data_IF_206580581199
#
_entry.id   IF_206580581199
#
_cell.length_a   1.000
_cell.length_b   1.000
_cell.length_c   1.000
_cell.angle_alpha   90.00
_cell.angle_beta   90.00
_cell.angle_gamma   90.00
#
_symmetry.space_group_name_H-M   'P 1'
#
loop_
_entity.id
_entity.type
_entity.pdbx_description
1 polymer ?
#
# COMPACT_ATOMS: atom_id res chain seq x y z
N UNK A 1 -12.98 3.78 -9.07
CA UNK A 1 -12.70 3.38 -7.84
C UNK A 1 -12.75 2.29 -7.95
N UNK A 2 -12.28 1.52 -6.76
CA UNK A 2 -12.17 0.05 -6.51
C UNK A 2 -13.46 -0.18 -6.35
N UNK A 3 -14.06 -1.60 -6.61
CA UNK A 3 -15.22 -1.96 -6.64
C UNK A 3 -15.39 -2.78 -4.96
N UNK A 4 -16.63 -2.08 -4.66
CA UNK A 4 -17.17 -2.74 -3.41
C UNK A 4 -16.66 -4.13 -3.12
N UNK A 5 -16.26 -4.67 -2.06
CA UNK A 5 -15.16 -5.86 -1.51
C UNK A 5 -15.27 -6.00 -0.56
N UNK A 6 -15.50 -7.41 -0.17
CA UNK A 6 -15.49 -8.08 0.63
C UNK A 6 -14.84 -9.60 1.01
N UNK A 7 -14.18 -9.89 2.27
CA UNK A 7 -13.28 -10.98 2.46
C UNK A 7 -13.04 -11.33 4.12
N UNK A 8 -13.54 -12.33 4.11
CA UNK A 8 -13.24 -13.33 5.68
C UNK A 8 -14.18 -12.74 6.33
N UNK A 9 -14.41 -12.84 7.57
CA UNK A 9 -15.51 -13.19 8.47
C UNK A 9 -16.49 -11.84 8.82
N UNK A 10 -17.58 -11.29 8.46
CA UNK A 10 -17.67 -9.93 8.93
C UNK A 10 -19.18 -9.57 9.88
N UNK A 11 -19.13 -9.07 10.90
CA UNK A 11 -20.92 -8.88 11.01
C UNK A 11 -21.78 -8.93 10.33
N UNK A 12 -23.03 -9.03 10.80
CA UNK A 12 -24.38 -8.89 9.89
C UNK A 12 -24.68 -7.21 9.33
N UNK A 13 -24.06 -6.46 10.48
CA UNK A 13 -24.25 -5.14 10.10
C UNK A 13 -22.97 -4.85 10.77
N UNK A 14 -22.71 -2.99 10.63
CA UNK A 14 -21.63 -2.53 10.64
C UNK A 14 -21.80 -1.88 12.71
N UNK A 15 -20.95 -1.74 13.23
CA UNK A 15 -21.01 -1.22 14.77
C UNK A 15 -21.54 -1.82 15.58
N UNK A 16 -22.01 -3.45 15.91
CA UNK A 16 -22.64 -3.99 16.51
C UNK A 16 -21.67 -4.62 17.29
N UNK A 17 -21.69 -5.45 18.47
CA UNK A 17 -20.78 -6.26 19.41
C UNK A 17 -20.67 -7.54 18.14
N UNK A 18 -18.92 -7.49 17.59
CA UNK A 18 -18.99 -8.57 16.92
C UNK A 18 -17.82 -9.77 17.81
N UNK A 19 -18.63 -10.66 18.58
CA UNK A 19 -17.42 -11.84 19.35
C UNK A 19 -16.92 -12.54 18.97
N UNK A 20 -15.63 -13.22 19.35
CA UNK A 20 -14.71 -13.51 19.07
C UNK A 20 -15.55 -14.74 20.06
N UNK A 21 -14.74 -16.33 19.59
CA UNK A 21 -15.30 -17.72 19.90
C UNK A 21 -14.71 -17.45 21.61
N UNK A 22 -13.37 -16.84 21.84
CA UNK A 22 -12.82 -17.09 23.09
C UNK A 22 -13.74 -16.52 23.91
N UNK A 23 -14.87 -15.17 23.36
CA UNK A 23 -15.73 -14.64 24.40
C UNK A 23 -15.45 -13.29 24.33
N UNK A 24 -14.12 -12.74 23.97
CA UNK A 24 -13.89 -11.54 23.30
C UNK A 24 -14.40 -10.59 22.49
N UNK A 25 -13.76 -9.28 22.05
CA UNK A 25 -14.73 -8.60 20.90
C UNK A 25 -13.12 -8.29 19.70
N UNK A 26 -13.72 -8.70 18.82
CA UNK A 26 -12.83 -7.99 17.82
C UNK A 26 -13.38 -6.66 17.52
N UNK A 27 -12.12 -6.03 17.28
CA UNK A 27 -11.71 -4.80 17.20
C UNK A 27 -12.25 -3.85 15.48
N UNK A 28 -13.16 -3.12 15.44
CA UNK A 28 -13.54 -2.62 14.87
C UNK A 28 -12.52 -1.03 14.08
N UNK A 29 -12.23 -1.06 12.84
CA UNK A 29 -11.30 0.12 12.39
C UNK A 29 -11.88 0.52 11.17
N UNK A 30 -12.31 1.79 11.20
CA UNK A 30 -12.79 2.27 10.26
C UNK A 30 -11.27 3.26 9.58
N UNK A 31 -11.01 2.65 8.31
CA UNK A 31 -10.74 3.25 7.40
C UNK A 31 -10.53 3.91 5.93
N UNK A 32 -10.41 5.21 5.80
CA UNK A 32 -10.53 5.69 4.59
C UNK A 32 -10.28 6.84 3.96
N UNK A 33 -10.62 7.77 3.06
CA UNK A 33 -10.35 9.13 2.70
C UNK A 33 -10.73 10.11 2.46
N UNK A 34 -10.57 11.39 3.00
CA UNK A 34 -10.74 12.68 3.02
C UNK A 34 -12.16 12.49 3.96
N UNK A 35 -11.84 12.07 5.34
CA UNK A 35 -12.46 11.37 6.08
C UNK A 35 -13.66 10.73 6.50
N UNK A 36 -14.74 11.49 6.07
CA UNK A 36 -15.87 10.69 5.74
C UNK A 36 -16.74 10.43 4.48
N UNK A 37 -16.47 11.24 4.12
CA UNK A 37 -16.72 11.55 2.44
C UNK A 37 -16.07 10.54 1.07
N UNK A 38 -15.25 9.96 1.57
CA UNK A 38 -14.48 9.64 0.28
C UNK A 38 -14.57 8.45 0.14
N UNK A 39 -13.72 6.84 -0.06
CA UNK A 39 -13.36 5.80 -0.48
C UNK A 39 -13.01 5.65 1.49
N UNK A 40 -13.98 4.40 1.95
CA UNK A 40 -13.79 3.58 3.27
C UNK A 40 -13.21 2.28 3.32
N UNK A 41 -13.09 1.19 4.32
CA UNK A 41 -13.26 0.28 4.60
C UNK A 41 -13.33 -0.16 5.96
N UNK A 42 -14.05 -0.73 6.47
CA UNK A 42 -14.23 -1.36 7.78
C UNK A 42 -13.75 -2.83 8.08
N UNK A 43 -12.12 -2.86 9.00
CA UNK A 43 -11.85 -3.59 8.70
C UNK A 43 -11.58 -3.91 10.34
N UNK A 44 -11.87 -5.96 11.22
CA UNK A 44 -12.29 -6.27 12.05
C UNK A 44 -10.88 -6.94 12.65
N UNK A 45 -10.07 -6.64 13.39
CA UNK A 45 -9.12 -6.61 13.99
C UNK A 45 -8.98 -8.14 15.22
N UNK A 46 -8.05 -9.25 15.53
CA UNK A 46 -8.20 -9.76 16.62
C UNK A 46 -7.66 -9.08 17.63
N UNK A 47 -7.04 -7.75 17.37
CA UNK A 47 -5.96 -6.94 18.25
C UNK A 47 -6.13 -5.70 18.42
N UNK A 48 -6.76 -4.64 19.02
CA UNK A 48 -6.74 -3.43 18.60
C UNK A 48 -5.51 -2.87 17.92
N UNK A 49 -6.22 -2.17 16.86
CA UNK A 49 -4.72 -1.82 16.32
C UNK A 49 -3.93 -0.55 16.13
N UNK A 50 -4.87 0.36 17.83
CA UNK A 50 -3.81 1.34 18.67
C UNK A 50 -3.22 0.88 19.82
N UNK A 51 -3.10 -0.38 19.79
CA UNK A 51 -1.53 -0.72 21.05
C UNK A 51 -0.06 -0.82 19.88
N UNK A 52 0.73 0.15 20.85
CA UNK A 52 1.60 0.76 20.13
C UNK A 52 2.87 0.77 21.52
N UNK A 53 3.77 0.05 21.51
CA UNK A 53 4.70 0.23 22.26
C UNK A 53 6.18 1.12 22.09
N UNK A 54 6.43 1.53 21.28
CA UNK A 54 7.33 2.34 21.01
C UNK A 54 7.59 3.32 19.65
N UNK A 55 7.51 4.49 19.63
CA UNK A 55 7.75 5.18 18.12
C UNK A 55 9.78 6.12 18.23
N UNK A 56 9.91 5.54 16.92
CA UNK A 56 11.23 6.65 17.13
C UNK A 56 11.28 6.93 15.48
N UNK A 57 12.07 8.04 15.44
CA UNK A 57 12.37 8.69 14.07
C UNK A 57 13.31 7.81 13.86
N UNK A 58 13.59 7.01 12.65
CA UNK A 58 15.00 6.31 12.05
C UNK A 58 15.15 6.90 11.18
N UNK A 59 14.99 7.46 10.13
CA UNK A 59 15.40 7.90 9.04
C UNK A 59 15.13 9.52 7.93
N UNK A 60 15.54 10.14 7.87
CA UNK A 60 15.24 11.59 7.00
C UNK A 60 14.95 11.01 5.62
N UNK A 61 13.63 11.19 4.73
CA UNK A 61 13.61 11.01 3.55
C UNK A 61 13.50 12.02 2.68
N UNK A 62 14.13 13.29 3.04
CA UNK A 62 13.39 14.56 2.21
C UNK A 62 14.37 14.35 0.59
N UNK A 63 13.32 14.87 -0.11
CA UNK A 63 13.89 14.86 -1.80
C UNK A 63 14.60 16.07 -1.86
N UNK A 64 15.85 16.25 -2.49
CA UNK A 64 16.70 17.29 -2.62
C UNK A 64 16.34 17.66 -4.24
N UNK A 65 16.29 18.52 -4.39
CA UNK A 65 16.39 19.24 -5.50
C UNK A 65 17.60 19.50 -6.61
N UNK A 66 17.96 19.28 -7.76
CA UNK A 66 19.20 19.53 -8.75
C UNK A 66 19.26 21.04 -8.45
N UNK A 67 20.28 21.35 -7.60
CA UNK A 67 21.16 22.97 -7.75
C UNK A 67 20.67 23.74 -8.76
N UNK A 68 21.43 23.07 -10.17
CA UNK A 68 20.63 23.48 -11.31
C UNK A 68 19.82 23.42 -11.98
N UNK A 69 18.63 24.67 -11.77
CA UNK A 69 16.98 25.19 -12.35
C UNK A 69 17.45 25.15 -13.77
N UNK A 70 18.52 24.95 -14.42
CA UNK A 70 18.40 25.43 -16.06
C UNK A 70 17.79 24.44 -16.17
N UNK A 71 16.85 24.59 -17.85
CA UNK A 71 16.05 23.76 -18.56
C UNK A 71 16.55 22.93 -19.42
N UNK A 72 16.68 21.72 -18.89
CA UNK A 72 17.76 20.80 -19.88
C UNK A 72 16.61 19.22 -20.47
N UNK A 73 16.48 18.72 -21.41
CA UNK A 73 16.32 17.41 -22.15
C UNK A 73 17.08 16.59 -20.91
N UNK A 74 16.56 15.78 -19.53
CA UNK A 74 17.38 15.04 -19.74
C UNK A 74 17.15 13.48 -19.71
N UNK A 75 18.18 12.81 -20.38
CA UNK A 75 17.78 11.34 -20.39
C UNK A 75 18.50 10.13 -19.11
N UNK A 76 17.54 9.91 -18.25
CA UNK A 76 17.57 8.88 -17.00
C UNK A 76 18.17 7.48 -17.33
N UNK A 77 19.21 7.17 -17.16
CA UNK A 77 19.55 6.11 -17.78
C UNK A 77 19.45 4.84 -16.53
N UNK A 78 18.26 4.67 -16.33
CA UNK A 78 18.04 3.67 -15.19
C UNK A 78 18.92 2.44 -15.23
N UNK A 79 19.17 1.94 -16.20
CA UNK A 79 20.11 1.00 -16.33
C UNK A 79 21.42 0.81 -15.53
N UNK A 80 22.22 1.97 -15.54
CA UNK A 80 23.16 2.30 -14.49
C UNK A 80 22.98 2.85 -12.99
N UNK A 81 21.73 2.93 -12.56
CA UNK A 81 20.99 3.54 -11.04
C UNK A 81 21.94 2.31 -10.55
N UNK A 82 21.80 2.48 -8.85
CA UNK A 82 22.02 1.70 -8.20
C UNK A 82 21.36 0.54 -8.06
N UNK A 83 21.80 -0.91 -8.07
CA UNK A 83 20.94 -2.39 -7.39
C UNK A 83 21.09 -2.29 -6.21
N UNK A 84 19.86 -3.29 -5.59
CA UNK A 84 19.31 -4.17 -4.79
C UNK A 84 19.35 -3.19 -3.96
N UNK A 85 18.67 -4.12 -2.74
CA UNK A 85 18.08 -3.04 -1.48
C UNK A 85 16.98 -2.85 -1.16
N UNK A 86 15.88 -2.78 -0.41
CA UNK A 86 14.65 -2.88 -0.03
C UNK A 86 13.51 -2.35 -0.92
N UNK A 87 12.73 -2.86 -1.50
CA UNK A 87 11.51 -2.03 -2.26
C UNK A 87 11.19 -0.98 -1.96
N UNK A 88 10.92 -0.49 -0.46
CA UNK A 88 10.29 0.60 0.39
C UNK A 88 11.62 1.77 0.51
N UNK A 89 12.99 1.20 1.03
CA UNK A 89 13.88 2.38 2.06
C UNK A 89 14.87 2.45 1.07
N UNK A 90 14.74 1.92 -0.21
CA UNK A 90 16.22 1.98 -1.19
C UNK A 90 15.63 2.51 -2.39
N UNK A 91 14.49 3.34 -2.36
CA UNK A 91 13.74 4.24 -3.41
C UNK A 91 15.17 5.23 -3.90
N UNK A 92 14.92 5.43 -5.33
CA UNK A 92 16.01 6.30 -6.08
C UNK A 92 14.92 7.22 -6.37
N UNK A 93 15.12 8.94 -5.82
CA UNK A 93 14.33 9.89 -6.44
C UNK A 93 14.84 9.95 -8.21
N UNK A 94 14.39 10.31 -8.85
CA UNK A 94 14.53 10.32 -10.46
C UNK A 94 13.91 12.33 -10.63
N UNK A 95 12.58 12.32 -10.32
CA UNK A 95 11.79 13.74 -10.65
C UNK A 95 11.05 13.85 -9.61
N UNK A 96 10.64 14.87 -9.13
CA UNK A 96 9.68 15.59 -7.98
C UNK A 96 9.11 16.93 -8.46
N UNK A 97 8.21 16.66 -7.88
CA UNK A 97 7.74 18.23 -7.51
C UNK A 97 6.73 18.41 -6.27
N UNK A 98 5.91 19.45 -5.75
CA UNK A 98 4.80 19.27 -5.00
C UNK A 98 4.07 18.47 -4.80
N UNK A 99 3.65 17.77 -5.82
CA UNK A 99 2.36 16.64 -5.72
C UNK A 99 2.60 15.81 -6.08
N UNK A 100 3.71 15.09 -7.06
CA UNK A 100 4.04 13.70 -7.24
C UNK A 100 5.94 13.58 -7.05
N UNK A 101 6.73 12.30 -6.30
CA UNK A 101 7.74 11.86 -6.77
C UNK A 101 7.63 10.83 -7.37
N UNK A 102 8.56 10.78 -8.46
CA UNK A 102 8.81 9.04 -9.09
C UNK A 102 9.90 8.90 -8.82
N UNK A 103 10.15 7.49 -8.14
CA UNK A 103 10.99 7.11 -7.93
C UNK A 103 11.38 5.28 -8.51
N UNK A 104 12.72 4.90 -8.72
CA UNK A 104 12.69 3.91 -9.14
C UNK A 104 13.96 2.97 -8.26
N UNK A 105 13.30 1.87 -8.20
CA UNK A 105 14.50 0.50 -7.70
C UNK A 105 14.18 -0.52 -8.05
N UNK A 106 15.30 -1.43 -7.79
CA UNK A 106 15.90 -2.92 -8.15
C UNK A 106 15.75 -3.68 -6.91
N UNK A 107 14.96 -4.18 -6.23
CA UNK A 107 14.93 -4.68 -5.25
C UNK A 107 15.65 -6.31 -5.17
N UNK A 108 16.40 -6.39 -4.17
CA UNK A 108 17.17 -7.37 -4.26
C UNK A 108 17.00 -8.86 -2.56
N UNK A 109 16.34 -7.80 -1.82
CA UNK A 109 15.68 -8.55 -0.70
C UNK A 109 13.93 -8.72 -0.39
N UNK A 110 13.75 -8.99 0.31
CA UNK A 110 12.01 -9.31 0.95
C UNK A 110 12.37 -8.46 1.73
N UNK A 111 11.91 -7.40 2.31
CA UNK A 111 11.92 -6.61 3.78
C UNK A 111 11.10 -7.79 4.85
N UNK A 112 11.66 -7.57 5.96
CA UNK A 112 11.28 -8.32 6.93
C UNK A 112 10.27 -7.40 7.58
N UNK A 113 10.41 -6.40 7.34
CA UNK A 113 9.58 -5.33 8.15
C UNK A 113 7.98 -5.17 7.57
N UNK A 114 7.35 -4.30 8.34
CA UNK A 114 6.06 -3.99 7.44
C UNK A 114 5.94 -2.59 6.80
N UNK A 115 5.49 -2.09 6.03
CA UNK A 115 5.74 -0.81 5.59
C UNK A 115 4.32 -0.03 5.49
N UNK A 116 4.34 1.55 5.56
CA UNK A 116 3.05 2.08 4.92
C UNK A 116 3.57 3.46 4.98
N UNK A 117 2.90 4.22 4.09
CA UNK A 117 3.05 5.29 2.88
C UNK A 117 2.03 6.63 3.72
N UNK A 118 2.57 6.46 4.92
CA UNK A 118 1.29 8.08 5.53
C UNK A 118 1.01 9.04 4.91
N UNK A 119 1.92 9.36 4.13
CA UNK A 119 1.83 10.97 3.23
C UNK A 119 1.70 11.10 1.93
N UNK A 120 1.40 9.83 1.54
CA UNK A 120 0.90 9.10 -0.02
C UNK A 120 0.75 8.13 -1.04
N UNK A 121 -0.40 8.63 -1.65
CA UNK A 121 -0.69 7.32 -2.28
C UNK A 121 0.57 6.46 -3.08
N UNK A 122 0.79 5.63 -3.27
CA UNK A 122 1.24 4.64 -4.53
C UNK A 122 1.08 4.12 -5.52
N UNK A 123 1.56 4.92 -6.30
CA UNK A 123 1.24 3.56 -7.72
C UNK A 123 2.84 3.19 -8.32
N UNK A 124 2.73 2.01 -8.28
CA UNK A 124 4.22 1.02 -8.09
C UNK A 124 3.28 0.18 -9.61
N UNK A 125 4.32 0.36 -10.89
CA UNK A 125 4.82 0.03 -12.18
C UNK A 125 5.74 -1.64 -11.70
N UNK A 126 4.90 -2.65 -11.95
CA UNK A 126 5.72 -4.06 -12.26
C UNK A 126 6.81 -3.72 -13.07
N UNK A 127 8.11 -2.98 -14.02
CA UNK A 127 8.70 -3.31 -15.08
C UNK A 127 9.07 -4.61 -15.19
N UNK A 128 9.48 -4.90 -13.86
CA UNK A 128 10.03 -6.74 -14.43
C UNK A 128 9.69 -7.41 -12.63
N UNK A 129 9.28 -8.64 -12.80
CA UNK A 129 9.26 -9.16 -11.08
C UNK A 129 7.98 -9.72 -10.97
N UNK A 130 7.92 -10.43 -10.10
CA UNK A 130 6.48 -11.18 -9.92
C UNK A 130 6.52 -11.48 -8.19
N UNK A 131 5.48 -11.34 -7.60
CA UNK A 131 5.41 -11.57 -6.04
C UNK A 131 4.25 -11.54 -5.56
N UNK A 132 3.54 -11.16 -4.53
CA UNK A 132 2.97 -11.25 -3.59
C UNK A 132 2.96 -9.92 -2.69
N UNK A 133 1.97 -8.76 -2.87
CA UNK A 133 1.84 -7.70 -1.84
C UNK A 133 1.04 -8.44 -0.32
N UNK A 134 1.89 -8.40 0.57
CA UNK A 134 1.20 -8.95 2.04
C UNK A 134 0.64 -7.66 2.40
N UNK A 135 -1.14 -7.50 2.75
CA UNK A 135 -1.85 -6.48 3.10
C UNK A 135 -2.50 -6.74 4.31
N UNK A 136 -2.79 -5.98 5.36
CA UNK A 136 -3.93 -5.85 6.24
C UNK A 136 -5.29 -6.58 5.88
N UNK A 137 -5.51 -5.93 4.00
CA UNK A 137 -6.75 -6.66 3.47
C UNK A 137 -6.49 -8.16 2.88
N UNK A 138 -5.56 -8.84 3.33
CA UNK A 138 -5.32 -10.01 2.60
C UNK A 138 -3.83 -9.69 1.26
N UNK A 139 -3.57 -10.65 0.37
CA UNK A 139 -3.14 -10.80 -0.20
C UNK A 139 -3.04 -10.54 -1.49
N UNK A 140 -2.38 -9.42 -2.34
CA UNK A 140 -2.57 -9.66 -3.93
C UNK A 140 -1.86 -9.77 -5.11
N UNK A 141 -1.69 -10.27 -4.94
CA UNK A 141 -0.39 -11.44 -6.08
C UNK A 141 0.03 -10.01 -7.58
N UNK A 142 1.40 -10.08 -7.79
CA UNK A 142 1.29 -9.40 -8.89
C UNK A 142 2.48 -9.87 -9.87
N UNK A 143 2.47 -9.41 -10.98
CA UNK A 143 3.51 -9.54 -12.00
C UNK A 143 4.02 -8.44 -12.92
N UNK A 144 4.85 -9.07 -13.88
CA UNK A 144 5.42 -7.85 -14.55
C UNK A 144 4.37 -7.44 -15.69
N UNK A 145 4.07 -5.80 -15.91
CA UNK A 145 3.05 -5.31 -16.70
C UNK A 145 2.10 -4.84 -15.41
N UNK A 146 1.75 -5.20 -14.24
CA UNK A 146 0.82 -4.40 -13.34
C UNK A 146 1.13 -3.10 -12.88
N UNK A 147 0.20 -2.53 -12.48
CA UNK A 147 0.32 -1.14 -12.10
C UNK A 147 -0.39 -1.35 -10.41
N UNK A 148 0.48 -1.44 -9.69
CA UNK A 148 0.16 -1.63 -7.52
C UNK A 148 -0.90 -0.30 -7.62
N UNK A 149 -1.85 0.01 -6.96
CA UNK A 149 -2.36 1.02 -6.27
C UNK A 149 -2.55 0.64 -4.43
N UNK A 150 -1.28 1.43 -3.83
CA UNK A 150 -1.51 1.11 -2.83
C UNK A 150 -1.97 2.76 -1.82
N UNK A 151 -3.38 3.05 -1.52
CA UNK A 151 -3.40 3.99 -1.15
C UNK A 151 -2.92 4.22 0.48
N UNK A 152 -2.41 5.78 0.54
CA UNK A 152 -2.11 6.21 2.22
C UNK A 152 -2.79 5.81 3.14
N UNK A 153 -1.73 5.18 3.73
CA UNK A 153 -2.11 4.33 4.95
C UNK A 153 -2.07 2.66 5.13
N UNK A 154 -2.10 2.29 3.89
CA UNK A 154 -2.21 0.74 3.64
C UNK A 154 -0.76 0.56 4.33
N UNK A 155 -0.84 -0.64 5.20
CA UNK A 155 0.32 -1.57 5.66
C UNK A 155 0.21 -2.90 4.99
N UNK A 156 1.61 -2.53 4.25
CA UNK A 156 1.98 -3.75 2.82
C UNK A 156 3.50 -4.32 3.55
N UNK A 157 3.83 -5.05 2.60
CA UNK A 157 5.11 -5.69 2.68
C UNK A 157 5.17 -6.73 1.68
N UNK A 158 6.50 -6.47 0.43
CA UNK A 158 6.17 -7.49 -0.67
C UNK A 158 7.21 -8.14 -0.49
N UNK A 159 6.76 -9.69 -1.25
CA UNK A 159 6.85 -11.18 -1.30
C UNK A 159 7.54 -11.49 -2.61
N UNK A 160 9.04 -11.04 -2.86
CA UNK A 160 8.79 -11.13 -4.17
C UNK A 160 8.95 -13.02 -4.43
N UNK A 161 9.38 -13.49 -5.33
CA UNK A 161 9.35 -14.85 -5.95
C UNK A 161 10.82 -15.00 -6.35
N UNK A 162 11.74 -16.05 -5.29
CA UNK A 162 12.70 -16.20 -5.70
C UNK A 162 13.06 -16.95 -7.03
N UNK A 163 14.31 -16.54 -7.26
CA UNK A 163 15.04 -17.21 -9.04
C UNK A 163 14.37 -16.56 -9.98
N UNK A 164 13.98 -15.79 -10.14
CA UNK A 164 13.30 -14.96 -11.17
C UNK A 164 14.42 -14.21 -11.75
N UNK A 165 13.89 -13.39 -13.01
CA UNK A 165 14.67 -11.71 -12.98
C UNK A 165 14.49 -10.90 -12.71
N UNK A 166 15.98 -9.76 -12.01
CA UNK A 166 15.68 -8.97 -11.01
C UNK A 166 14.28 -8.05 -11.79
N UNK A 167 13.79 -8.26 -10.30
CA UNK A 167 12.62 -7.23 -9.80
C UNK A 167 13.33 -5.58 -10.40
N UNK A 168 12.29 -4.89 -11.11
CA UNK A 168 12.68 -3.64 -11.70
C UNK A 168 11.40 -2.95 -10.85
N UNK A 169 11.05 -1.56 -10.53
CA UNK A 169 9.75 -0.80 -9.66
C UNK A 169 9.83 0.50 -10.29
N UNK A 170 9.11 1.24 -10.78
CA UNK A 170 8.96 2.51 -10.77
C UNK A 170 8.08 3.10 -9.92
N UNK A 171 7.74 3.54 -8.61
CA UNK A 171 7.13 3.97 -8.44
C UNK A 171 6.97 6.24 -7.89
N UNK A 172 5.45 6.05 -8.24
CA UNK A 172 5.00 7.25 -7.93
C UNK A 172 4.07 7.23 -6.67
N UNK A 173 4.46 8.30 -5.91
CA UNK A 173 3.98 8.96 -4.93
C UNK A 173 3.30 10.36 -4.88
N UNK A 174 2.10 10.45 -5.01
CA UNK A 174 0.94 11.63 -4.92
C UNK A 174 0.79 12.02 -3.74
N UNK A 175 0.61 12.95 -3.35
CA UNK A 175 0.32 13.61 -2.36
C UNK A 175 -1.21 13.88 -2.66
N UNK A 176 -1.99 13.97 -3.43
CA UNK A 176 -3.29 13.59 -3.92
C UNK A 176 -3.77 11.97 -4.00
N UNK A 177 -5.11 11.82 -4.14
CA UNK A 177 -5.89 10.40 -4.39
C UNK A 177 -5.40 9.89 -5.60
N UNK A 178 -5.01 8.74 -5.88
CA UNK A 178 -4.89 7.73 -6.93
C UNK A 178 -6.26 7.56 -7.36
N UNK A 179 -7.23 7.90 -8.61
CA UNK A 179 -7.88 7.40 -8.78
C UNK A 179 -8.74 7.19 -9.88
N UNK A 180 -9.42 6.41 -10.72
CA UNK A 180 -9.70 6.39 -12.28
C UNK A 180 -9.91 7.70 -12.68
N UNK A 181 -9.66 8.14 -14.16
CA UNK A 181 -9.49 9.05 -14.71
C UNK A 181 -11.61 9.31 -14.83
N UNK A 182 -11.96 10.88 -14.29
CA UNK A 182 -12.85 10.90 -14.45
C UNK A 182 -13.79 11.18 -15.56
N UNK A 183 -13.04 10.75 -16.62
CA UNK A 183 -13.90 10.95 -18.06
C UNK A 183 -14.19 9.79 -18.24
N UNK A 184 -13.72 8.68 -17.60
CA UNK A 184 -14.19 7.01 -18.03
C UNK A 184 -14.66 6.32 -17.20
N UNK A 185 -15.56 7.42 -16.61
CA UNK A 185 -16.07 7.15 -15.25
C UNK A 185 -17.73 7.55 -15.71
N UNK A 186 -19.12 6.88 -15.45
CA UNK A 186 -20.42 7.91 -14.88
C UNK A 186 -20.29 8.34 -13.62
N UNK A 187 -21.52 8.44 -13.47
CA UNK A 187 -21.79 9.61 -12.25
C UNK A 187 -21.98 8.22 -10.79
N UNK A 188 -22.25 6.90 -11.29
CA UNK A 188 -21.97 6.32 -10.44
C UNK A 188 -21.12 5.67 -9.94
N UNK A 189 -19.84 5.85 -11.27
CA UNK A 189 -18.03 5.47 -10.50
C UNK A 189 -17.70 3.99 -10.98
N UNK A 190 -18.90 3.91 -12.18
CA UNK A 190 -18.40 2.36 -13.03
C UNK A 190 -17.53 3.05 -14.25
N UNK A 191 -16.88 2.10 -14.53
CA UNK A 191 -15.99 2.87 -16.03
C UNK A 191 -17.20 2.43 -17.38
N UNK A 192 -17.21 3.62 -18.08
CA UNK A 192 -17.86 3.43 -19.51
C UNK A 192 -17.51 2.65 -20.48
N UNK A 193 -17.75 2.31 -21.24
CA UNK A 193 -17.70 1.32 -22.98
C UNK A 193 -16.95 1.57 -23.32
N UNK A 194 -16.25 3.01 -23.37
CA UNK A 194 -15.01 3.55 -23.84
C UNK A 194 -13.95 3.31 -23.19
N UNK A 195 -13.92 2.95 -22.29
CA UNK A 195 -12.82 3.29 -21.33
C UNK A 195 -11.74 2.22 -22.10
N UNK A 196 -10.57 2.66 -21.88
CA UNK A 196 -9.22 1.41 -21.66
C UNK A 196 -9.15 0.56 -21.17
N UNK A 197 -9.93 0.29 -20.21
CA UNK A 197 -9.92 -0.96 -19.42
C UNK A 197 -11.21 -1.16 -18.44
N UNK A 198 -11.19 -2.30 -17.93
CA UNK A 198 -12.97 -2.35 -17.08
C UNK A 198 -12.62 -2.92 -15.98
N UNK A 199 -13.68 -2.93 -15.21
CA UNK A 199 -13.63 -3.68 -13.34
C UNK A 199 -13.00 -5.04 -13.83
N UNK A 200 -13.31 -5.55 -14.90
CA UNK A 200 -12.69 -6.99 -14.76
C UNK A 200 -11.16 -7.35 -14.83
N UNK A 201 -10.42 -6.05 -15.17
CA UNK A 201 -8.69 -5.96 -15.37
C UNK A 201 -8.53 -5.71 -14.06
N UNK A 202 -9.30 -5.44 -13.16
CA UNK A 202 -9.11 -4.70 -11.76
C UNK A 202 -8.57 -5.70 -10.44
N UNK A 203 -7.53 -6.54 -10.46
CA UNK A 203 -7.36 -7.28 -8.96
C UNK A 203 -6.98 -6.71 -7.90
N UNK A 204 -8.25 -7.74 -7.01
CA UNK A 204 -8.16 -7.50 -5.56
C UNK A 204 -7.27 -8.41 -4.85
N UNK A 205 -7.51 -7.90 -3.44
CA UNK A 205 -7.02 -9.27 -2.54
C UNK A 205 -7.36 -10.40 -2.42
N UNK A 206 -6.82 -11.14 -2.06
CA UNK A 206 -7.61 -12.35 -2.24
C UNK A 206 -7.19 -12.77 -0.02
N UNK A 207 -7.98 -13.66 0.13
CA UNK A 207 -8.10 -13.83 1.31
C UNK A 207 -6.87 -14.90 2.21
N UNK A 208 -6.46 -14.13 3.09
CA UNK A 208 -5.72 -15.20 4.10
C UNK A 208 -5.80 -15.56 5.50
N UNK A 209 -5.65 -16.60 5.83
CA UNK A 209 -5.89 -16.35 7.74
C UNK A 209 -5.51 -15.74 8.46
N UNK A 210 -5.38 -14.86 9.29
CA UNK A 210 -5.06 -13.83 10.05
C UNK A 210 -4.15 -14.50 11.08
N UNK A 211 -3.20 -13.35 11.07
CA UNK A 211 -2.33 -14.01 12.39
C UNK A 211 -2.27 -13.30 13.55
N UNK A 212 -2.45 -14.43 14.33
CA UNK A 212 -2.72 -14.06 16.03
C UNK A 212 -1.60 -14.43 16.99
N UNK A 213 -0.28 -13.37 16.96
CA UNK A 213 0.92 -13.70 17.52
C UNK A 213 0.98 -12.83 17.91
N UNK A 214 1.33 -12.59 19.72
CA UNK A 214 2.08 -11.60 20.39
C UNK A 214 3.57 -11.52 20.06
N UNK A 215 4.12 -10.05 20.43
CA UNK A 215 5.42 -9.90 20.18
C UNK A 215 5.65 -8.69 19.79
N UNK A 216 7.05 -8.46 19.21
CA UNK A 216 7.43 -7.14 18.96
C UNK A 216 7.77 -7.57 17.21
N UNK A 217 6.77 -6.30 16.87
CA UNK A 217 6.65 -6.34 15.64
C UNK A 217 6.68 -4.99 15.25
N UNK A 218 8.15 -4.76 14.62
CA UNK A 218 8.02 -3.42 14.01
C UNK A 218 7.87 -2.70 12.62
N UNK A 219 7.00 -1.74 12.56
CA UNK A 219 6.37 -1.36 11.28
C UNK A 219 7.18 -0.27 11.16
N UNK A 220 7.53 0.29 9.48
CA UNK A 220 7.94 1.37 8.96
C UNK A 220 6.98 2.41 8.50
N UNK A 221 6.62 3.66 8.88
CA UNK A 221 6.02 4.45 8.48
C UNK A 221 6.49 5.58 7.78
N UNK A 222 6.21 5.83 6.85
CA UNK A 222 6.91 7.11 5.99
C UNK A 222 5.75 8.45 6.36
N UNK A 223 5.97 9.18 6.77
CA UNK A 223 5.47 10.28 7.19
C UNK A 223 6.17 11.60 7.12
N UNK A 224 5.82 12.95 6.91
CA UNK A 224 7.00 13.88 7.38
C UNK A 224 8.09 13.75 6.48
N UNK A 225 8.43 13.20 5.50
CA UNK A 225 9.17 13.44 4.44
C UNK A 225 10.08 12.33 5.50
N UNK A 226 9.89 11.72 5.90
CA UNK A 226 11.06 10.45 6.68
C UNK A 226 10.33 9.09 6.92
N UNK A 227 10.78 8.60 7.99
CA UNK A 227 10.72 7.13 8.30
C UNK A 227 10.75 7.02 10.08
N UNK A 228 9.86 6.82 10.18
CA UNK A 228 9.27 6.31 12.24
C UNK A 228 9.04 5.23 12.01
N UNK A 229 10.06 4.56 12.75
CA UNK A 229 9.68 3.06 13.04
C UNK A 229 8.14 3.17 14.48
N UNK A 230 7.59 2.15 14.40
CA UNK A 230 6.28 2.51 15.21
C UNK A 230 6.46 0.67 15.59
N UNK A 231 6.23 0.34 17.12
CA UNK A 231 6.77 -1.09 17.51
C UNK A 231 4.97 -1.47 18.02
N UNK A 232 4.27 -2.91 17.30
CA UNK A 232 3.25 -3.43 17.79
C UNK A 232 3.85 -4.31 18.84
N UNK A 233 2.45 -4.54 19.47
CA UNK A 233 2.49 -5.89 20.44
C UNK A 233 2.19 -7.02 20.05
N UNK A 234 1.82 -7.15 18.94
CA UNK A 234 1.14 -8.29 17.70
C UNK A 234 1.73 -8.35 16.49
N UNK A 235 1.17 -9.50 15.57
CA UNK A 235 1.31 -9.34 13.85
C UNK A 235 0.39 -8.29 13.64
N UNK A 236 1.03 -7.38 12.68
CA UNK A 236 0.02 -6.67 12.22
C UNK A 236 -0.83 -6.89 11.31
N UNK A 237 -1.14 -8.79 10.44
CA UNK A 237 -1.84 -9.20 9.65
C UNK A 237 -2.86 -9.83 10.44
N UNK A 238 -3.53 -9.14 11.60
CA UNK A 238 -4.35 -10.23 12.07
C UNK A 238 -6.68 -9.75 12.14
N UNK A 239 -6.21 -9.42 10.91
CA UNK A 239 -7.59 -9.05 10.84
C UNK A 239 -8.31 -10.27 9.79
N UNK A 240 -9.40 -10.47 10.70
CA UNK A 240 -10.00 -11.80 10.56
C UNK A 240 -11.54 -11.22 9.08
N UNK A 241 -11.54 -9.92 8.58
CA UNK A 241 -12.74 -9.68 7.42
C UNK A 241 -12.74 -8.54 7.51
N UNK A 242 -12.93 -7.82 6.54
CA UNK A 242 -13.37 -6.49 5.94
C UNK A 242 -14.15 -6.34 5.24
N UNK A 243 -15.05 -4.72 4.76
CA UNK A 243 -15.70 -4.94 3.39
C UNK A 243 -15.57 -3.24 3.32
N UNK A 244 -15.71 -3.21 2.01
CA UNK A 244 -15.77 -1.28 1.03
C UNK A 244 -14.98 -1.18 0.19
N UNK A 245 -14.48 0.03 0.07
CA UNK A 245 -13.92 0.54 -1.22
C UNK A 245 -12.46 1.13 -0.99
N UNK A 246 -11.55 0.89 0.25
CA UNK A 246 -10.73 1.50 0.56
C UNK A 246 -9.92 0.09 0.41
N UNK A 247 -8.81 -0.20 -0.89
CA UNK A 247 -8.06 -1.37 -0.43
C UNK A 247 -6.80 -1.45 -1.43
N UNK A 248 -6.08 -2.04 -1.53
CA UNK A 248 -4.78 -1.98 -2.36
C UNK A 248 -5.32 -3.32 -3.59
N UNK A 249 -5.36 -2.30 -4.87
CA UNK A 249 -5.60 -2.83 -6.09
C UNK A 249 -4.55 -2.97 -7.20
N UNK A 250 -4.03 -4.09 -8.08
CA UNK A 250 -3.72 -4.07 -9.26
C UNK A 250 -4.30 -4.29 -10.71
#
# INVERSE_FOLDING_TARGET
>A
MPIYHTLGTIPRKRHIAFRRPDGGLYAEELVGHEGFTGTSALLYHIHPPTTVKSVRRVREMKLEADPNQTLHHRHFRTSQARKGGSPTMDRTPLLFNQDIAMLYVEPDVNDSHFYRNAQADELVYVSKGKGVLETSYGVLPFGEGDYLVIHRGILHRYRFEKGGEQTKLVIFESRGHVRWPKRYRNEFGQLIEGAPYSERDIRRPTYVEPTDEMGDFPILVKQYDGINEIMLDHHPLDVIGWDGYFYPWA
#
